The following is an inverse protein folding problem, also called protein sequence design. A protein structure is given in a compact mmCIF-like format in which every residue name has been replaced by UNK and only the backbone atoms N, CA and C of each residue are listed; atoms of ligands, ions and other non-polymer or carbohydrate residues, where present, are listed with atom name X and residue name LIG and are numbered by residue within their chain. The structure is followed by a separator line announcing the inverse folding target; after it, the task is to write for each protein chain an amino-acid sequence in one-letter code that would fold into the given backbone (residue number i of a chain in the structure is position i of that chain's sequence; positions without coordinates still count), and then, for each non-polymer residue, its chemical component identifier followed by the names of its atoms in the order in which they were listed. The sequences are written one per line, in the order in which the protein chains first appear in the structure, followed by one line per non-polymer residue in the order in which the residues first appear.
data_IF_355894942501
#
_entry.id   IF_355894942501
#
_cell.length_a   1.000
_cell.length_b   1.000
_cell.length_c   1.000
_cell.angle_alpha   90.00
_cell.angle_beta   90.00
_cell.angle_gamma   90.00
#
_symmetry.space_group_name_H-M   'P 1'
#
loop_
_entity.id
_entity.type
_entity.pdbx_description
1 polymer ?
#
# COMPACT_ATOMS: atom_id res chain seq x y z
N UNK A 1 -23.38 24.83 -7.67
CA UNK A 1 -22.31 24.05 -7.84
C UNK A 1 -21.34 25.47 -8.99
N UNK A 2 -19.92 24.90 -8.84
CA UNK A 2 -18.84 26.05 -9.66
C UNK A 2 -19.62 25.74 -10.72
N UNK A 3 -18.60 26.47 -11.44
CA UNK A 3 -19.17 26.45 -13.28
C UNK A 3 -17.66 25.19 -13.64
N UNK A 4 -18.14 24.31 -14.65
CA UNK A 4 -16.75 23.57 -15.46
C UNK A 4 -15.89 24.69 -15.40
N UNK A 5 -14.69 24.80 -15.64
CA UNK A 5 -13.45 25.28 -16.43
C UNK A 5 -13.94 24.90 -18.18
N UNK A 6 -13.70 25.75 -19.32
CA UNK A 6 -14.08 25.64 -20.82
C UNK A 6 -11.95 25.43 -20.85
N UNK A 7 -11.93 24.06 -21.51
CA UNK A 7 -10.72 23.37 -22.09
C UNK A 7 -10.77 23.79 -23.50
N UNK A 8 -9.57 23.58 -24.35
CA UNK A 8 -9.62 23.99 -25.64
C UNK A 8 -8.55 23.38 -26.22
N UNK A 9 -8.40 22.89 -27.21
CA UNK A 9 -7.45 22.09 -27.89
C UNK A 9 -7.64 22.43 -29.38
N UNK A 10 -6.74 23.36 -29.98
CA UNK A 10 -7.09 23.42 -31.49
C UNK A 10 -5.71 23.63 -32.14
N UNK A 11 -5.48 22.98 -33.30
CA UNK A 11 -4.75 23.46 -34.20
C UNK A 11 -4.51 24.87 -34.06
N UNK A 12 -3.35 25.39 -34.26
CA UNK A 12 -2.82 26.55 -34.84
C UNK A 12 -3.48 26.90 -36.14
N UNK A 13 -3.48 26.20 -37.03
CA UNK A 13 -3.69 26.24 -38.24
C UNK A 13 -5.28 26.31 -38.29
N UNK A 14 -5.92 26.31 -37.71
CA UNK A 14 -7.67 26.19 -37.62
C UNK A 14 -8.21 27.54 -36.87
N UNK A 15 -7.09 28.02 -36.61
CA UNK A 15 -7.31 29.33 -35.54
C UNK A 15 -7.70 30.37 -36.64
N UNK A 16 -8.80 31.11 -36.32
CA UNK A 16 -9.34 31.92 -36.87
C UNK A 16 -9.65 33.49 -36.49
N UNK A 17 -8.83 34.38 -36.10
CA UNK A 17 -8.85 35.49 -35.29
C UNK A 17 -9.04 36.32 -36.23
N UNK A 18 -9.58 37.56 -35.86
CA UNK A 18 -9.34 39.22 -36.75
C UNK A 18 -8.41 39.45 -36.09
N UNK A 19 -7.49 40.33 -37.56
CA UNK A 19 -6.71 41.73 -36.75
C UNK A 19 -5.13 40.48 -36.38
N UNK A 20 -5.03 39.28 -36.15
CA UNK A 20 -3.99 38.70 -36.90
C UNK A 20 -2.72 39.18 -37.19
N UNK A 21 -1.37 39.42 -37.22
CA UNK A 21 -0.45 39.41 -38.28
C UNK A 21 -0.27 38.12 -38.76
N UNK A 22 0.37 37.81 -40.29
CA UNK A 22 0.65 36.75 -41.79
C UNK A 22 1.37 36.04 -40.38
N UNK A 23 1.19 34.37 -40.83
CA UNK A 23 1.06 33.34 -40.23
C UNK A 23 2.41 32.94 -40.08
N UNK A 24 3.69 33.68 -40.80
CA UNK A 24 5.23 33.75 -41.11
C UNK A 24 6.10 34.84 -40.73
N UNK A 25 5.05 35.93 -39.34
CA UNK A 25 5.65 36.81 -39.14
C UNK A 25 5.69 36.27 -37.70
N UNK A 26 7.13 36.44 -36.89
CA UNK A 26 7.95 36.00 -36.28
C UNK A 26 6.60 36.62 -34.93
N UNK A 27 6.05 37.54 -34.55
CA UNK A 27 4.70 38.19 -33.34
C UNK A 27 3.61 37.46 -33.65
N UNK A 28 3.59 36.42 -34.66
CA UNK A 28 2.09 35.65 -34.86
C UNK A 28 1.52 34.69 -34.11
N UNK A 29 2.59 33.92 -32.95
CA UNK A 29 2.15 32.92 -31.89
C UNK A 29 1.56 34.13 -30.31
N UNK A 30 2.37 35.20 -30.32
CA UNK A 30 2.49 36.30 -29.63
C UNK A 30 0.86 36.57 -29.76
N UNK A 31 0.69 37.32 -30.71
CA UNK A 31 -1.03 37.58 -30.81
C UNK A 31 -2.01 36.86 -31.26
N UNK A 32 -2.11 35.92 -31.44
CA UNK A 32 -2.65 34.67 -30.81
C UNK A 32 -2.74 34.98 -29.77
N UNK A 33 -1.94 34.51 -28.60
CA UNK A 33 -2.09 34.44 -27.19
C UNK A 33 -2.97 35.84 -26.49
N UNK A 34 -2.19 36.67 -27.01
CA UNK A 34 -2.79 38.04 -26.17
C UNK A 34 -4.62 38.58 -26.45
N UNK A 35 -4.73 37.69 -28.12
CA UNK A 35 -6.33 38.16 -28.93
C UNK A 35 -6.93 37.20 -27.89
N UNK A 36 -6.61 35.83 -27.78
CA UNK A 36 -7.35 34.76 -26.82
C UNK A 36 -7.74 34.95 -25.70
N UNK A 37 -6.65 35.60 -24.82
CA UNK A 37 -6.82 35.89 -23.35
C UNK A 37 -7.83 36.98 -23.75
N UNK A 38 -7.56 38.18 -24.02
CA UNK A 38 -8.24 39.17 -23.87
C UNK A 38 -9.37 38.92 -24.27
N UNK A 39 -9.98 38.29 -25.57
CA UNK A 39 -11.39 37.80 -25.83
C UNK A 39 -11.96 37.10 -24.61
N UNK A 40 -11.13 36.15 -23.54
CA UNK A 40 -11.70 35.10 -22.41
C UNK A 40 -11.38 36.37 -21.20
N UNK A 41 -11.19 37.39 -20.87
CA UNK A 41 -10.99 38.18 -19.88
C UNK A 41 -12.54 39.38 -20.50
N UNK A 42 -12.66 39.65 -21.88
CA UNK A 42 -14.13 40.63 -21.93
C UNK A 42 -15.35 39.46 -21.26
N UNK A 43 -15.13 38.32 -21.27
CA UNK A 43 -16.04 37.90 -21.11
C UNK A 43 -16.17 37.04 -19.45
N UNK A 44 -15.15 37.64 -18.57
CA UNK A 44 -14.94 37.71 -17.27
C UNK A 44 -14.21 36.18 -16.72
N UNK A 45 -13.78 35.30 -17.77
CA UNK A 45 -12.88 34.22 -17.83
C UNK A 45 -11.65 34.93 -17.51
N UNK A 46 -10.85 34.24 -16.28
CA UNK A 46 -9.27 34.25 -16.40
C UNK A 46 -8.54 32.83 -17.18
N UNK A 47 -7.60 32.83 -18.17
CA UNK A 47 -7.44 32.12 -18.57
C UNK A 47 -5.78 31.62 -18.78
N UNK A 48 -5.47 30.47 -18.78
CA UNK A 48 -3.98 29.81 -18.95
C UNK A 48 -3.77 29.63 -20.47
N UNK A 49 -3.17 30.10 -21.29
CA UNK A 49 -2.95 29.99 -22.56
C UNK A 49 -1.55 29.75 -23.28
N UNK A 50 -1.26 28.23 -23.46
CA UNK A 50 -0.12 28.29 -24.42
C UNK A 50 0.17 27.73 -25.49
N UNK A 51 1.04 27.82 -26.68
CA UNK A 51 1.13 27.54 -28.04
C UNK A 51 2.23 26.06 -27.76
N UNK A 52 1.68 24.90 -28.03
CA UNK A 52 2.95 23.80 -28.27
C UNK A 52 2.72 23.02 -29.36
N UNK A 53 3.71 22.46 -29.75
CA UNK A 53 4.08 21.96 -30.58
C UNK A 53 2.89 21.87 -32.16
N UNK A 54 2.44 23.43 -32.87
CA UNK A 54 1.62 23.55 -33.44
C UNK A 54 0.06 23.86 -33.04
N UNK A 55 0.03 23.35 -31.76
CA UNK A 55 -1.26 23.62 -30.77
C UNK A 55 -1.88 24.71 -29.91
N UNK A 56 -2.96 25.02 -29.88
CA UNK A 56 -2.87 26.12 -28.88
C UNK A 56 -4.01 25.50 -28.03
N UNK A 57 -3.16 25.23 -26.67
CA UNK A 57 -4.34 24.48 -25.54
C UNK A 57 -4.41 25.66 -24.73
N UNK A 58 -5.24 25.67 -23.80
CA UNK A 58 -6.16 26.45 -22.81
C UNK A 58 -6.95 26.19 -21.67
N UNK A 59 -6.94 26.18 -20.75
CA UNK A 59 -7.95 26.31 -19.38
C UNK A 59 -8.50 28.00 -19.37
N UNK A 60 -9.58 28.05 -19.51
CA UNK A 60 -10.37 29.20 -19.09
C UNK A 60 -11.44 28.78 -17.95
N UNK A 61 -11.56 29.58 -16.67
CA UNK A 61 -11.89 29.63 -15.50
C UNK A 61 -13.06 30.67 -15.36
N UNK A 62 -14.19 30.38 -14.98
CA UNK A 62 -15.08 31.52 -14.94
C UNK A 62 -15.55 32.02 -13.83
N UNK A 63 -14.03 32.57 -13.68
CA UNK A 63 -13.74 34.21 -12.20
C UNK A 63 -12.58 34.78 -12.62
N UNK A 64 -13.10 36.10 -13.07
CA UNK A 64 -12.11 37.02 -13.08
C UNK A 64 -10.78 37.18 -12.16
N UNK A 65 -9.82 37.21 -12.55
CA UNK A 65 -8.62 37.46 -11.75
C UNK A 65 -8.22 36.09 -10.64
N UNK A 66 -8.84 35.02 -10.97
CA UNK A 66 -8.30 33.91 -10.27
C UNK A 66 -7.56 33.07 -11.04
N UNK A 67 -6.33 32.68 -10.43
CA UNK A 67 -5.62 31.77 -11.79
C UNK A 67 -6.00 30.41 -11.95
N UNK A 68 -6.10 30.02 -13.22
CA UNK A 68 -7.05 28.37 -13.80
C UNK A 68 -5.93 28.09 -12.60
N UNK A 69 -5.20 27.40 -11.99
CA UNK A 69 -4.87 26.70 -11.26
C UNK A 69 -5.12 26.30 -9.95
N UNK A 70 -5.33 27.66 -9.46
CA UNK A 70 -6.10 27.54 -7.97
C UNK A 70 -7.71 27.58 -8.18
N UNK A 71 -8.02 27.62 -9.30
CA UNK A 71 -10.21 27.71 -8.98
C UNK A 71 -9.97 26.10 -9.40
N UNK A 72 -9.36 25.05 -10.39
CA UNK A 72 -8.92 23.85 -10.00
C UNK A 72 -8.71 23.23 -8.81
N UNK A 73 -7.76 23.42 -8.22
CA UNK A 73 -7.30 23.08 -7.02
C UNK A 73 -8.32 23.25 -5.81
N UNK A 74 -8.89 23.98 -5.76
CA UNK A 74 -10.41 24.41 -5.85
C UNK A 74 -11.46 22.98 -5.74
N UNK A 75 -11.58 23.18 -7.50
CA UNK A 75 -12.85 22.19 -7.37
C UNK A 75 -12.38 20.63 -6.50
N UNK A 76 -11.01 20.57 -6.84
CA UNK A 76 -10.54 18.95 -6.39
C UNK A 76 -10.70 18.88 -4.39
N UNK A 77 -10.79 20.03 -4.03
CA UNK A 77 -10.98 20.34 -2.41
C UNK A 77 -12.70 20.34 -2.17
N UNK A 78 -13.60 20.15 -2.91
CA UNK A 78 -14.41 20.40 -3.06
C UNK A 78 -15.21 18.69 -3.79
N UNK A 79 -14.84 18.23 -4.13
CA UNK A 79 -14.31 16.91 -5.07
C UNK A 79 -15.23 17.04 -5.69
N UNK A 80 -15.02 17.94 -6.89
CA UNK A 80 -15.63 17.90 -8.34
C UNK A 80 -14.85 17.51 -9.23
N UNK A 81 -14.16 16.26 -9.31
CA UNK A 81 -13.63 15.83 -9.88
C UNK A 81 -14.02 15.64 -11.53
N UNK A 82 -15.02 15.51 -11.69
CA UNK A 82 -15.49 15.11 -13.29
C UNK A 82 -15.00 16.55 -13.40
N UNK A 83 -15.37 17.78 -13.27
CA UNK A 83 -15.19 19.25 -13.79
C UNK A 83 -13.72 19.63 -13.69
N UNK A 84 -12.61 19.11 -12.96
CA UNK A 84 -11.26 19.04 -12.59
C UNK A 84 -10.49 18.60 -13.71
N UNK A 85 -10.80 17.09 -13.98
CA UNK A 85 -9.81 16.03 -14.70
C UNK A 85 -9.81 16.44 -16.27
N UNK A 86 -10.60 17.13 -17.01
CA UNK A 86 -9.92 17.75 -18.02
C UNK A 86 -9.38 18.88 -18.32
N UNK A 87 -9.35 19.20 -17.32
CA UNK A 87 -8.66 20.70 -17.14
C UNK A 87 -7.06 20.73 -16.30
N UNK A 88 -7.50 19.50 -15.61
CA UNK A 88 -5.76 19.15 -15.28
C UNK A 88 -4.92 18.22 -16.37
N UNK A 89 -5.93 17.52 -17.26
CA UNK A 89 -5.34 17.07 -18.37
C UNK A 89 -4.26 17.79 -19.31
N UNK A 90 -5.42 19.06 -19.38
CA UNK A 90 -4.74 20.13 -20.60
C UNK A 90 -4.03 20.60 -19.71
N UNK A 91 -4.13 21.13 -18.38
CA UNK A 91 -2.49 21.72 -17.82
C UNK A 91 -1.50 20.69 -17.77
N UNK A 92 -1.59 19.33 -17.90
CA UNK A 92 -0.61 18.91 -17.41
C UNK A 92 0.29 18.25 -18.87
N UNK A 93 -0.21 19.01 -20.20
CA UNK A 93 0.15 18.72 -21.66
C UNK A 93 1.29 20.49 -21.66
N UNK A 94 0.36 21.07 -20.81
CA UNK A 94 0.71 22.40 -21.04
C UNK A 94 2.09 23.07 -20.12
N UNK A 95 1.88 22.25 -18.45
CA UNK A 95 3.23 22.52 -17.88
C UNK A 95 4.08 21.30 -17.13
N UNK A 96 5.72 21.35 -16.62
CA UNK A 96 5.67 20.00 -16.37
C UNK A 96 5.83 20.70 -14.99
N UNK A 97 4.78 21.14 -14.14
CA UNK A 97 4.50 21.38 -12.63
C UNK A 97 4.16 20.71 -12.04
N UNK A 98 5.31 20.08 -11.00
CA UNK A 98 4.76 18.68 -10.47
C UNK A 98 3.56 18.74 -9.64
N UNK A 99 2.77 19.71 -9.10
CA UNK A 99 1.67 19.81 -8.16
C UNK A 99 0.68 19.72 -9.12
N UNK A 100 0.56 20.18 -10.71
CA UNK A 100 -0.40 19.64 -11.59
C UNK A 100 -0.15 18.04 -11.86
N UNK A 101 0.75 17.75 -12.41
CA UNK A 101 0.97 16.03 -12.44
C UNK A 101 0.63 15.47 -11.60
N UNK A 102 0.89 15.94 -10.13
CA UNK A 102 0.36 15.56 -9.15
C UNK A 102 -1.22 14.91 -8.57
N UNK A 103 -1.72 16.34 -9.08
CA UNK A 103 -3.35 16.58 -8.38
C UNK A 103 -3.84 15.41 -9.76
N UNK A 104 -3.11 15.71 -11.44
CA UNK A 104 -4.20 14.93 -11.97
C UNK A 104 -4.03 13.24 -12.02
N UNK A 105 -3.22 12.72 -11.87
CA UNK A 105 -2.84 11.55 -11.36
C UNK A 105 -3.70 10.74 -9.69
N UNK A 106 -3.29 11.82 -8.99
CA UNK A 106 -4.62 11.57 -7.80
C UNK A 106 -5.72 11.36 -8.18
N UNK A 107 -6.45 12.48 -9.19
CA UNK A 107 -7.37 12.53 -9.80
C UNK A 107 -8.05 11.71 -10.35
N UNK A 108 -6.86 11.21 -11.15
CA UNK A 108 -7.62 9.86 -12.06
C UNK A 108 -7.72 8.38 -11.12
N UNK A 109 -6.47 8.49 -10.03
CA UNK A 109 -6.64 7.31 -9.35
C UNK A 109 -8.24 7.29 -8.57
N UNK A 110 -8.69 8.45 -8.42
CA UNK A 110 -9.98 8.63 -7.05
C UNK A 110 -11.37 8.40 -8.14
N UNK A 111 -10.45 8.47 -9.47
CA UNK A 111 -12.02 8.22 -10.54
C UNK A 111 -11.90 6.77 -10.91
N UNK A 112 -10.80 5.83 -10.62
CA UNK A 112 -10.52 4.42 -10.80
C UNK A 112 -9.71 4.21 -12.05
N UNK A 113 -9.65 5.28 -12.57
CA UNK A 113 -8.53 5.13 -13.88
C UNK A 113 -7.09 4.59 -13.39
N UNK A 114 -6.98 3.61 -12.69
CA UNK A 114 -5.84 3.77 -12.25
C UNK A 114 -4.18 3.69 -13.21
N UNK A 115 -4.38 2.70 -14.16
CA UNK A 115 -3.51 2.96 -15.52
C UNK A 115 -3.25 4.18 -15.67
N UNK A 116 -3.94 5.13 -15.89
CA UNK A 116 -3.74 6.14 -16.22
C UNK A 116 -2.84 7.27 -15.07
N UNK A 117 -3.23 7.07 -13.99
CA UNK A 117 -2.69 7.77 -13.19
C UNK A 117 -1.07 7.54 -13.01
N UNK A 118 -0.89 6.60 -12.86
CA UNK A 118 0.70 5.83 -13.23
C UNK A 118 1.78 7.10 -14.20
N UNK A 119 1.32 7.63 -14.97
CA UNK A 119 1.91 8.23 -16.08
C UNK A 119 2.34 9.34 -15.40
N UNK A 120 1.47 10.22 -15.16
CA UNK A 120 1.53 11.57 -14.40
C UNK A 120 2.18 11.68 -13.10
N UNK A 121 1.75 10.47 -12.26
CA UNK A 121 2.53 10.36 -10.80
C UNK A 121 4.32 10.43 -11.04
N UNK A 122 4.23 9.58 -12.22
CA UNK A 122 6.16 9.09 -12.53
C UNK A 122 6.44 10.40 -12.93
N UNK A 123 6.18 11.04 -13.60
CA UNK A 123 6.47 13.06 -14.29
C UNK A 123 6.32 13.28 -13.01
N UNK A 124 5.40 13.69 -12.09
CA UNK A 124 5.76 14.51 -11.21
C UNK A 124 7.05 13.82 -10.23
N UNK A 125 7.33 12.25 -9.83
CA UNK A 125 8.12 11.84 -9.49
C UNK A 125 9.60 12.15 -10.00
N UNK A 126 9.72 12.28 -11.28
CA UNK A 126 11.19 12.63 -12.03
C UNK A 126 11.32 14.04 -11.91
N UNK A 127 9.98 15.21 -11.99
CA UNK A 127 10.29 16.36 -12.08
C UNK A 127 10.58 16.96 -10.50
N UNK A 128 10.14 16.44 -9.58
CA UNK A 128 10.18 16.44 -7.98
C UNK A 128 10.68 15.40 -6.81
N UNK A 129 11.53 14.82 -7.37
CA UNK A 129 11.89 13.52 -6.47
C UNK A 129 11.97 13.56 -5.39
N UNK A 130 11.72 15.05 -4.22
CA UNK A 130 11.72 15.13 -2.91
C UNK A 130 10.21 15.28 -2.90
N UNK A 131 9.65 15.00 -3.74
CA UNK A 131 7.52 14.74 -3.75
C UNK A 131 7.33 13.60 -2.82
N UNK A 132 7.61 13.49 -1.66
CA UNK A 132 6.97 12.28 -1.06
C UNK A 132 5.32 11.95 -1.35
N UNK A 133 4.81 12.97 -1.32
CA UNK A 133 3.35 12.60 -1.59
C UNK A 133 3.18 11.83 -2.93
N UNK A 134 3.84 12.62 -3.51
CA UNK A 134 3.78 11.86 -5.22
C UNK A 134 4.28 10.21 -5.44
N UNK A 135 5.07 9.91 -4.51
CA UNK A 135 5.72 8.73 -4.42
C UNK A 135 4.71 7.73 -3.29
N UNK A 136 3.96 8.59 -2.84
CA UNK A 136 2.98 7.68 -1.88
C UNK A 136 2.11 7.50 -2.72
N UNK A 137 1.40 8.63 -4.04
CA UNK A 137 0.18 8.14 -5.07
C UNK A 137 0.58 7.18 -5.93
N UNK A 138 1.58 7.13 -6.31
CA UNK A 138 2.15 6.59 -6.97
C UNK A 138 2.21 4.98 -6.71
N UNK A 139 2.60 4.64 -5.44
CA UNK A 139 2.68 3.37 -4.62
C UNK A 139 1.78 3.23 -4.25
N UNK A 140 0.43 4.06 -4.35
CA UNK A 140 -0.87 3.24 -4.00
C UNK A 140 -1.58 2.87 -5.32
N UNK A 141 -1.28 3.06 -6.63
CA UNK A 141 -1.56 3.09 -7.94
C UNK A 141 -0.93 1.69 -8.38
N UNK A 142 0.24 1.62 -7.71
CA UNK A 142 0.43 0.18 -7.94
C UNK A 142 -0.02 -0.82 -7.57
N UNK A 143 0.05 -0.64 -5.92
CA UNK A 143 -0.85 -1.76 -5.67
C UNK A 143 -1.98 -2.11 -6.26
N UNK A 144 -2.94 -1.00 -6.39
CA UNK A 144 -4.22 -1.20 -7.28
C UNK A 144 -3.82 -2.28 -8.49
N UNK A 145 -2.72 -1.92 -9.14
CA UNK A 145 -2.24 -2.76 -10.40
C UNK A 145 -1.78 -4.18 -9.96
N UNK A 146 -1.48 -4.33 -8.44
CA UNK A 146 -0.96 -5.57 -8.60
C UNK A 146 0.70 -5.78 -8.46
N UNK A 147 1.57 -4.64 -8.80
CA UNK A 147 2.89 -4.11 -9.11
C UNK A 147 3.57 -3.95 -8.39
N UNK A 148 3.41 -4.67 -6.90
CA UNK A 148 4.09 -5.26 -5.45
C UNK A 148 5.21 -4.62 -5.10
N UNK A 149 6.10 -4.80 -6.21
CA UNK A 149 7.44 -4.56 -6.14
C UNK A 149 7.73 -3.37 -5.80
N UNK A 150 7.59 -2.36 -7.67
CA UNK A 150 7.36 -1.21 -8.29
C UNK A 150 6.79 -0.40 -6.41
N UNK A 151 5.42 -0.66 -6.48
CA UNK A 151 5.14 -0.22 -5.08
C UNK A 151 5.99 -0.04 -3.67
N UNK A 152 6.19 -1.50 -3.15
CA UNK A 152 7.42 -1.25 -2.35
C UNK A 152 8.12 -0.37 -2.21
N UNK A 153 9.19 -0.17 -3.50
CA UNK A 153 10.41 0.63 -3.61
C UNK A 153 10.04 2.36 -3.35
N UNK A 154 8.59 3.11 -4.08
CA UNK A 154 8.13 4.31 -4.85
C UNK A 154 7.83 4.50 -2.59
N UNK A 155 6.91 3.65 -1.88
CA UNK A 155 6.63 3.78 -0.65
C UNK A 155 7.86 3.69 -0.03
N UNK A 156 8.75 2.98 0.13
CA UNK A 156 9.96 2.85 1.19
C UNK A 156 10.90 4.41 1.02
N UNK A 157 10.45 4.84 0.00
CA UNK A 157 11.30 6.33 -0.77
C UNK A 157 10.61 7.51 0.05
N UNK A 158 9.20 7.55 -0.05
CA UNK A 158 7.98 7.90 0.41
C UNK A 158 8.23 8.39 2.26
N UNK A 159 8.54 6.94 2.97
CA UNK A 159 8.59 6.74 4.04
C UNK A 159 9.85 7.60 4.81
N UNK A 160 10.87 7.17 4.08
CA UNK A 160 11.98 8.10 4.30
C UNK A 160 12.09 9.63 4.22
N UNK A 161 11.24 10.48 3.39
CA UNK A 161 11.03 11.74 3.19
C UNK A 161 9.93 12.05 4.26
N UNK A 162 8.94 11.57 4.31
CA UNK A 162 8.37 12.01 5.61
C UNK A 162 8.11 10.65 6.27
N UNK A 163 8.83 10.74 7.64
CA UNK A 163 8.41 9.18 8.47
C UNK A 163 6.74 9.52 8.92
N UNK A 164 7.02 9.98 9.19
CA UNK A 164 5.73 10.24 10.56
C UNK A 164 4.26 10.61 9.70
N UNK A 165 4.33 10.78 8.64
CA UNK A 165 2.98 10.50 7.50
C UNK A 165 2.35 9.51 7.54
N UNK A 166 0.76 9.87 7.79
CA UNK A 166 -0.30 8.75 8.02
C UNK A 166 -0.52 8.20 6.78
N UNK A 167 -0.22 8.59 5.77
CA UNK A 167 -1.18 7.96 4.76
C UNK A 167 0.15 7.38 3.73
N UNK A 168 1.26 7.86 3.89
CA UNK A 168 2.56 6.70 3.37
C UNK A 168 2.59 5.51 4.62
N UNK A 169 3.02 6.08 5.40
CA UNK A 169 2.95 5.02 6.78
C UNK A 169 1.63 3.79 6.23
N UNK A 170 0.39 4.02 6.95
CA UNK A 170 -0.62 3.13 6.26
C UNK A 170 -0.50 2.08 4.89
N UNK A 171 -0.30 2.97 3.58
CA UNK A 171 0.06 2.30 2.57
C UNK A 171 1.15 1.22 2.95
N UNK A 172 2.18 1.60 2.95
CA UNK A 172 3.58 0.94 3.26
C UNK A 172 3.54 -0.22 4.04
N UNK A 173 2.82 -0.28 5.02
CA UNK A 173 2.36 -1.18 6.22
C UNK A 173 1.21 -2.40 5.86
N UNK A 174 -0.16 -1.43 5.13
CA UNK A 174 -0.74 -2.57 4.01
C UNK A 174 -0.11 -3.42 3.03
N UNK A 175 0.62 -2.54 2.16
CA UNK A 175 1.74 -3.53 1.24
C UNK A 175 2.13 -4.55 2.21
N UNK A 176 2.48 -4.63 2.85
CA UNK A 176 3.83 -5.17 3.67
C UNK A 176 2.63 -6.28 4.42
N UNK A 177 2.07 -6.24 4.92
CA UNK A 177 0.95 -7.07 5.67
C UNK A 177 0.62 -7.88 4.32
N UNK A 178 -0.23 -6.95 3.18
CA UNK A 178 -0.38 -8.22 2.05
C UNK A 178 0.52 -8.80 1.61
N UNK A 179 1.84 -9.05 1.45
CA UNK A 179 2.57 -9.24 1.11
C UNK A 179 3.36 -11.00 2.32
N UNK A 180 3.00 -10.69 3.49
CA UNK A 180 2.90 -11.91 4.58
C UNK A 180 4.19 -11.15 5.25
N UNK A 181 4.62 -9.92 5.34
CA UNK A 181 5.40 -8.97 6.16
C UNK A 181 5.12 -8.71 7.61
N UNK A 182 4.66 -8.98 8.25
CA UNK A 182 3.45 -8.47 9.29
C UNK A 182 4.27 -7.74 10.55
N UNK A 183 5.30 -8.61 10.58
CA UNK A 183 6.67 -8.07 11.62
C UNK A 183 7.16 -6.67 11.28
N UNK A 184 7.43 -7.02 9.76
CA UNK A 184 7.97 -5.53 9.11
C UNK A 184 6.84 -4.22 9.15
N UNK A 185 5.77 -4.68 8.85
CA UNK A 185 4.56 -3.44 8.74
C UNK A 185 4.43 -3.06 9.85
N UNK A 186 4.08 -3.46 11.31
CA UNK A 186 3.98 -3.35 12.69
C UNK A 186 4.40 -2.08 12.90
N UNK A 187 5.54 -1.54 12.43
CA UNK A 187 6.06 0.34 12.97
C UNK A 187 5.72 0.94 12.01
N UNK A 188 5.20 0.23 10.63
CA UNK A 188 4.84 1.05 10.13
C UNK A 188 2.92 1.40 10.48
N UNK A 189 2.50 0.91 10.78
CA UNK A 189 0.92 0.92 11.64
C UNK A 189 1.27 1.88 12.58
N UNK A 190 2.14 1.79 13.70
CA UNK A 190 2.32 2.25 14.82
C UNK A 190 2.15 3.83 14.96
N UNK A 191 3.43 4.29 13.41
CA UNK A 191 3.81 5.23 13.03
C UNK A 191 2.36 5.97 12.53
N UNK A 192 1.61 5.36 11.55
CA UNK A 192 0.42 5.77 11.10
C UNK A 192 -0.48 6.14 12.39
N UNK A 193 -0.61 5.43 13.41
CA UNK A 193 -1.72 5.30 14.51
C UNK A 193 -1.29 6.83 15.61
N UNK A 194 0.57 7.18 15.46
CA UNK A 194 0.64 7.97 16.04
C UNK A 194 0.27 9.41 15.51
N UNK A 195 0.13 9.30 14.19
CA UNK A 195 -0.32 10.80 13.58
C UNK A 195 -1.61 11.20 13.57
N UNK A 196 -2.75 9.59 13.46
CA UNK A 196 -3.94 9.68 13.76
C UNK A 196 -4.58 8.28 14.74
N UNK A 197 -4.60 8.35 15.75
CA UNK A 197 -4.80 7.54 16.81
C UNK A 197 -6.52 6.38 16.01
N UNK A 198 -7.19 7.40 15.68
CA UNK A 198 -8.54 6.55 15.05
C UNK A 198 -8.46 6.43 13.94
N UNK A 199 -7.46 6.22 13.18
CA UNK A 199 -7.72 5.76 11.49
C UNK A 199 -8.07 4.47 12.12
N UNK A 200 -9.26 3.94 11.52
CA UNK A 200 -9.96 2.85 11.82
C UNK A 200 -8.95 1.71 10.50
N UNK A 201 -8.93 1.84 9.05
CA UNK A 201 -8.61 1.59 8.34
C UNK A 201 -6.83 1.07 8.93
N UNK A 202 -6.07 1.70 9.89
CA UNK A 202 -4.65 1.52 10.20
C UNK A 202 -4.98 0.46 10.99
N UNK A 203 -6.36 0.96 12.14
CA UNK A 203 -6.23 -0.06 13.36
C UNK A 203 -6.27 -1.49 13.27
N UNK A 204 -7.60 -1.91 12.04
CA UNK A 204 -7.87 -3.02 11.42
C UNK A 204 -6.55 -3.48 10.73
N UNK A 205 -5.75 -2.93 9.53
CA UNK A 205 -4.59 -3.91 9.15
C UNK A 205 -3.96 -3.94 10.44
N UNK A 206 -3.47 -3.64 11.67
CA UNK A 206 -2.57 -3.67 12.76
C UNK A 206 -3.26 -4.57 13.46
N UNK A 207 -4.81 -4.80 13.65
CA UNK A 207 -5.15 -5.94 14.27
C UNK A 207 -5.08 -7.47 13.23
N UNK A 208 -5.00 -6.98 12.01
CA UNK A 208 -5.14 -8.51 11.38
C UNK A 208 -3.68 -8.98 10.92
N UNK A 209 -2.63 -8.05 10.93
CA UNK A 209 -1.37 -8.34 11.53
C UNK A 209 -0.34 -9.06 12.68
N UNK A 210 -1.45 -8.67 13.36
CA UNK A 210 -1.02 -8.87 14.40
C UNK A 210 -1.57 -10.52 15.11
N UNK A 211 -3.19 -10.62 14.59
CA UNK A 211 -3.51 -12.21 14.77
C UNK A 211 -2.37 -13.02 13.77
N UNK A 212 -1.59 -12.28 12.58
CA UNK A 212 -0.82 -13.35 11.88
C UNK A 212 0.24 -13.77 12.04
N UNK A 213 0.63 -12.58 13.21
CA UNK A 213 1.96 -13.07 14.02
C UNK A 213 2.06 -13.81 14.96
N UNK A 214 0.68 -14.41 15.67
CA UNK A 214 0.25 -15.61 16.36
C UNK A 214 -0.11 -15.19 17.24
N UNK A 215 -0.84 -16.16 18.07
CA UNK A 215 -1.61 -16.17 19.36
C UNK A 215 -1.33 -15.59 20.94
N UNK A 216 0.27 -15.03 20.49
CA UNK A 216 0.84 -14.27 21.30
C UNK A 216 0.38 -12.90 21.65
N UNK A 217 -0.24 -12.47 20.65
CA UNK A 217 -0.46 -11.11 20.12
C UNK A 217 -1.97 -11.08 20.19
N UNK A 218 -2.78 -11.96 19.88
CA UNK A 218 -4.30 -11.98 20.45
C UNK A 218 -4.64 -11.17 20.96
N UNK A 219 -4.53 -10.66 22.26
CA UNK A 219 -4.85 -10.05 23.33
C UNK A 219 -4.71 -8.77 22.88
N UNK A 220 -3.63 -8.62 22.57
CA UNK A 220 -3.33 -7.11 21.75
C UNK A 220 -4.07 -6.53 20.45
N UNK A 221 -4.63 -8.08 19.72
CA UNK A 221 -5.44 -7.43 18.30
C UNK A 221 -6.97 -7.43 18.79
N UNK A 222 -7.88 -8.13 19.90
CA UNK A 222 -8.61 -7.91 20.32
C UNK A 222 -9.02 -6.59 21.07
N UNK A 223 -8.09 -6.23 21.39
CA UNK A 223 -7.95 -4.63 22.79
C UNK A 223 -8.10 -3.31 21.02
N UNK A 224 -7.37 -3.62 19.98
CA UNK A 224 -7.69 -3.03 18.84
C UNK A 224 -9.09 -3.17 18.20
N UNK A 225 -8.99 -4.47 18.24
CA UNK A 225 -10.79 -4.88 16.95
C UNK A 225 -12.00 -3.66 18.39
N UNK A 226 -11.79 -4.12 19.90
CA UNK A 226 -12.75 -3.40 20.49
C UNK A 226 -12.73 -1.72 20.26
N UNK A 227 -11.69 -1.27 19.91
CA UNK A 227 -11.40 -0.02 20.06
C UNK A 227 -12.33 0.45 18.53
N UNK A 228 -12.21 -0.36 17.58
CA UNK A 228 -12.50 -0.25 15.83
C UNK A 228 -14.25 -0.05 16.47
N UNK A 229 -14.47 -1.16 17.22
CA UNK A 229 -16.16 -1.20 17.30
C UNK A 229 -16.63 -0.16 18.13
N UNK A 230 -16.12 0.80 18.77
CA UNK A 230 -16.39 1.86 19.70
C UNK A 230 -16.52 3.18 18.93
N UNK A 231 -15.31 3.05 18.37
CA UNK A 231 -15.28 4.45 16.93
C UNK A 231 -16.35 4.07 15.64
N UNK A 232 -16.67 3.33 15.36
CA UNK A 232 -17.56 3.19 14.03
C UNK A 232 -18.60 1.62 14.33
N UNK A 233 -19.18 1.97 15.45
CA UNK A 233 -20.03 0.49 15.72
C UNK A 233 -20.86 0.05 14.64
N UNK A 234 -21.17 0.82 13.51
CA UNK A 234 -22.51 0.69 12.40
C UNK A 234 -21.55 0.29 10.83
N UNK A 235 -20.31 0.62 11.14
CA UNK A 235 -19.50 0.41 10.23
C UNK A 235 -19.39 -0.88 9.38
N UNK A 236 -19.36 -1.11 7.87
CA UNK A 236 -19.26 -2.71 7.33
C UNK A 236 -18.08 -3.27 8.18
N UNK A 237 -16.62 -2.58 8.50
CA UNK A 237 -15.57 -2.98 9.11
C UNK A 237 -15.93 -3.44 10.47
N UNK A 238 -16.53 -2.64 11.55
CA UNK A 238 -17.34 -3.03 12.70
C UNK A 238 -18.06 -4.63 12.81
N UNK A 239 -18.12 -4.94 11.08
CA UNK A 239 -19.23 -6.44 11.08
C UNK A 239 -18.49 -7.59 11.18
N UNK A 240 -17.27 -7.32 10.40
CA UNK A 240 -16.35 -8.10 10.29
C UNK A 240 -14.99 -7.85 11.38
N UNK A 241 -15.15 -7.03 12.13
CA UNK A 241 -14.40 -6.89 13.42
C UNK A 241 -14.88 -8.21 14.48
N UNK A 242 -16.57 -7.86 14.41
CA UNK A 242 -17.04 -8.57 15.50
C UNK A 242 -16.69 -10.09 15.29
N UNK A 243 -16.81 -10.26 13.86
CA UNK A 243 -16.88 -12.04 13.45
C UNK A 243 -15.18 -12.52 13.95
N UNK A 244 -14.24 -12.01 13.80
CA UNK A 244 -12.76 -11.67 13.95
C UNK A 244 -12.87 -12.08 15.65
N UNK A 245 -13.25 -11.02 16.14
CA UNK A 245 -13.40 -11.25 17.50
C UNK A 245 -13.69 -12.50 18.25
N UNK A 246 -15.47 -12.84 17.54
CA UNK A 246 -15.58 -14.45 18.03
C UNK A 246 -14.96 -15.21 17.72
N UNK A 247 -13.93 -15.11 16.48
CA UNK A 247 -13.14 -16.53 15.87
C UNK A 247 -11.86 -16.90 17.21
N UNK A 248 -11.31 -15.44 17.43
CA UNK A 248 -10.47 -15.12 17.92
C UNK A 248 -10.40 -15.49 19.51
N UNK A 249 -11.26 -15.42 19.93
CA UNK A 249 -12.12 -15.49 21.49
C UNK A 249 -12.13 -17.36 21.70
N UNK A 250 -12.37 -17.55 20.55
CA UNK A 250 -12.75 -19.48 20.59
C UNK A 250 -11.04 -19.81 20.52
N UNK A 251 -10.38 -19.37 19.53
CA UNK A 251 -9.39 -19.92 19.28
C UNK A 251 -8.46 -19.04 21.12
N UNK A 252 -8.57 -18.86 21.08
CA UNK A 252 -8.03 -18.45 22.75
C UNK A 252 -8.99 -18.96 23.64
N UNK A 253 -10.01 -19.33 23.85
CA UNK A 253 -10.45 -20.58 24.71
C UNK A 253 -10.13 -21.93 24.21
N UNK A 254 -9.96 -22.57 23.91
CA UNK A 254 -9.42 -23.46 23.06
C UNK A 254 -7.99 -24.05 23.55
N UNK A 255 -7.13 -22.68 23.21
CA UNK A 255 -5.80 -22.89 23.85
C UNK A 255 -5.73 -22.98 24.93
N UNK A 256 -6.42 -22.39 25.80
CA UNK A 256 -6.50 -22.13 27.45
C UNK A 256 -7.06 -23.53 27.78
N UNK A 257 -7.75 -24.08 27.10
CA UNK A 257 -8.61 -25.39 27.24
C UNK A 257 -7.38 -26.66 26.91
N UNK A 258 -6.50 -26.60 26.16
CA UNK A 258 -5.57 -27.15 26.04
C UNK A 258 -4.14 -27.00 26.61
N UNK A 259 -3.62 -26.08 27.67
CA UNK A 259 -3.00 -25.55 28.70
C UNK A 259 -2.41 -24.38 28.26
N UNK A 260 -2.51 -23.69 27.04
CA UNK A 260 -2.01 -22.79 26.64
C UNK A 260 -1.12 -23.37 25.49
N UNK A 261 -0.80 -24.60 25.04
CA UNK A 261 -0.38 -25.10 23.98
C UNK A 261 -1.22 -25.55 22.70
N UNK A 262 -0.41 -25.24 21.75
CA UNK A 262 -0.66 -25.27 20.38
C UNK A 262 -0.64 -26.95 20.15
N UNK A 263 -1.89 -27.55 20.16
CA UNK A 263 -1.53 -28.87 19.84
C UNK A 263 -1.19 -29.42 18.83
N UNK A 264 -1.34 -28.77 17.80
CA UNK A 264 -1.26 -28.76 16.27
C UNK A 264 0.29 -29.40 15.97
N UNK A 265 0.77 -27.80 16.59
CA UNK A 265 2.42 -27.74 16.36
C UNK A 265 3.24 -29.24 17.87
N UNK A 266 2.62 -28.95 18.77
CA UNK A 266 2.82 -30.78 19.72
C UNK A 266 2.83 -31.94 18.79
N UNK A 267 2.09 -31.84 18.02
CA UNK A 267 1.50 -33.03 16.95
C UNK A 267 2.90 -33.04 15.73
N UNK A 268 3.07 -31.84 15.55
CA UNK A 268 4.11 -32.15 14.50
C UNK A 268 5.51 -32.15 14.70
N UNK A 269 5.87 -31.70 16.39
CA UNK A 269 6.97 -31.74 16.72
C UNK A 269 7.43 -33.10 17.12
N UNK A 270 6.44 -34.00 18.10
CA UNK A 270 6.13 -35.31 18.16
C UNK A 270 6.65 -36.25 16.65
N UNK A 271 5.94 -35.92 15.88
CA UNK A 271 6.40 -36.41 14.17
C UNK A 271 8.06 -36.38 13.94
N UNK A 272 8.97 -34.58 14.31
CA UNK A 272 9.58 -34.66 13.80
C UNK A 272 10.71 -35.18 14.76
N UNK A 273 10.76 -35.58 15.86
CA UNK A 273 11.56 -36.28 16.89
C UNK A 273 11.17 -37.77 16.25
N UNK A 274 10.09 -38.31 16.06
CA UNK A 274 10.59 -39.51 15.02
C UNK A 274 11.12 -39.40 13.49
N UNK A 275 11.25 -38.45 12.79
CA UNK A 275 11.55 -38.06 11.89
C UNK A 275 13.42 -38.28 12.06
N UNK A 276 13.49 -37.01 12.60
CA UNK A 276 15.21 -36.94 13.00
C UNK A 276 15.82 -38.03 13.94
N UNK A 277 15.27 -38.83 14.61
CA UNK A 277 16.06 -40.17 15.12
C UNK A 277 16.26 -40.98 14.28
N UNK A 278 15.87 -40.90 12.93
CA UNK A 278 16.04 -42.15 11.85
C UNK A 278 17.22 -41.11 10.80
N UNK A 279 17.76 -39.74 11.11
CA UNK A 279 18.85 -39.18 10.19
C UNK A 279 19.82 -39.11 11.08
N UNK A 280 20.79 -38.62 10.27
CA UNK A 280 22.26 -38.61 11.03
C UNK A 280 22.54 -37.14 11.27
N UNK A 281 23.34 -36.45 12.12
CA UNK A 281 23.34 -34.77 12.42
C UNK A 281 23.91 -33.89 11.21
N UNK A 282 23.85 -34.39 10.13
CA UNK A 282 24.26 -33.95 9.05
C UNK A 282 23.31 -33.58 8.11
N UNK A 283 22.13 -34.33 8.26
CA UNK A 283 21.29 -34.73 7.32
C UNK A 283 19.86 -33.83 7.96
N UNK A 284 19.91 -33.93 9.61
CA UNK A 284 19.41 -32.93 10.38
C UNK A 284 19.65 -31.55 9.39
N UNK A 285 21.30 -30.96 10.11
CA UNK A 285 21.37 -30.11 10.00
C UNK A 285 21.12 -28.89 8.25
N UNK A 286 21.01 -30.31 6.84
CA UNK A 286 20.54 -29.86 5.53
C UNK A 286 19.00 -29.53 5.85
N UNK A 287 18.51 -30.00 6.48
CA UNK A 287 17.09 -30.26 6.49
C UNK A 287 16.62 -29.02 7.16
N UNK A 288 17.76 -28.16 8.17
CA UNK A 288 17.03 -27.11 8.99
C UNK A 288 17.44 -26.20 7.89
N UNK A 289 18.36 -26.12 7.46
CA UNK A 289 18.98 -25.20 6.38
C UNK A 289 17.87 -24.88 5.43
N UNK A 290 17.41 -25.73 4.86
CA UNK A 290 16.53 -25.70 3.75
C UNK A 290 15.29 -25.08 4.48
N UNK A 291 14.49 -25.57 5.31
CA UNK A 291 13.68 -25.13 5.98
C UNK A 291 13.79 -23.31 6.48
N UNK A 292 15.08 -23.02 6.86
CA UNK A 292 15.64 -21.58 7.05
C UNK A 292 15.17 -20.52 5.99
N UNK A 293 16.09 -21.23 4.85
CA UNK A 293 16.30 -20.60 3.57
C UNK A 293 14.14 -20.31 2.55
N UNK A 294 13.64 -21.00 3.52
CA UNK A 294 12.09 -21.02 3.01
C UNK A 294 11.36 -19.62 4.00
N UNK A 295 11.96 -19.29 5.12
CA UNK A 295 11.83 -18.23 6.09
C UNK A 295 12.47 -16.79 5.20
N UNK A 296 13.66 -16.68 4.92
CA UNK A 296 13.74 -15.50 3.78
C UNK A 296 12.80 -15.31 2.94
N UNK A 297 11.47 -16.22 2.49
CA UNK A 297 10.89 -15.89 1.46
C UNK A 297 9.08 -15.95 2.29
N UNK A 298 9.55 -15.52 3.60
CA UNK A 298 8.21 -15.74 4.18
C UNK A 298 7.25 -16.86 4.68
N UNK A 299 8.08 -17.78 5.64
CA UNK A 299 6.95 -18.67 5.89
C UNK A 299 6.45 -18.01 6.97
N UNK A 300 5.04 -18.07 6.84
CA UNK A 300 4.19 -18.20 7.98
C UNK A 300 3.70 -19.20 8.76
N UNK A 301 3.33 -18.68 9.86
CA UNK A 301 2.88 -19.96 10.95
C UNK A 301 1.67 -20.29 10.84
N UNK A 302 0.82 -19.12 10.06
CA UNK A 302 -0.52 -19.10 10.41
C UNK A 302 -1.51 -19.11 8.95
N UNK A 303 -0.50 -19.12 8.06
CA UNK A 303 -0.78 -19.34 6.13
C UNK A 303 -1.37 -20.66 6.06
N UNK A 304 -2.65 -21.29 6.25
CA UNK A 304 -2.90 -22.49 6.44
C UNK A 304 -2.98 -23.26 4.90
N UNK A 305 -3.14 -22.80 4.26
CA UNK A 305 -3.13 -23.50 2.81
C UNK A 305 -1.66 -23.26 1.70
N UNK A 306 -0.55 -22.77 1.90
CA UNK A 306 0.53 -22.72 1.55
C UNK A 306 1.27 -23.91 2.10
N UNK A 307 1.61 -24.55 0.83
CA UNK A 307 2.50 -26.04 1.03
C UNK A 307 4.04 -25.75 0.77
N UNK A 308 5.00 -26.41 0.92
CA UNK A 308 6.31 -26.05 1.26
C UNK A 308 7.02 -27.44 1.00
N UNK A 309 7.73 -27.77 -0.11
CA UNK A 309 8.39 -29.41 -0.34
C UNK A 309 9.67 -28.82 -0.22
N UNK A 310 10.27 -29.69 0.77
CA UNK A 310 11.73 -29.92 1.16
C UNK A 310 13.09 -31.12 0.25
N UNK A 311 13.92 -30.62 -0.01
CA UNK A 311 14.48 -31.44 -1.21
C UNK A 311 14.83 -32.85 -0.10
N UNK A 312 15.47 -32.55 1.63
CA UNK A 312 15.64 -33.71 2.03
C UNK A 312 14.53 -34.62 2.63
N UNK A 313 13.24 -34.19 2.29
CA UNK A 313 12.05 -34.96 2.80
C UNK A 313 11.04 -35.57 1.75
N UNK A 314 10.65 -36.22 1.12
CA UNK A 314 9.03 -36.52 0.57
C UNK A 314 8.26 -35.90 0.80
N UNK A 315 7.14 -35.05 0.56
CA UNK A 315 6.14 -34.51 1.00
C UNK A 315 5.86 -32.86 1.07
N UNK A 316 4.88 -32.48 1.26
CA UNK A 316 4.14 -31.15 1.08
C UNK A 316 4.17 -30.66 2.48
N UNK A 317 4.64 -29.35 3.13
CA UNK A 317 4.63 -29.11 4.77
C UNK A 317 4.08 -28.15 4.31
N UNK A 318 3.10 -27.55 5.81
CA UNK A 318 2.44 -26.24 5.74
C UNK A 318 3.51 -26.09 6.79
N UNK A 319 3.40 -24.36 6.90
CA UNK A 319 4.10 -22.87 7.57
C UNK A 319 4.51 -23.68 9.36
N UNK A 320 3.65 -24.24 9.39
CA UNK A 320 3.67 -24.69 10.73
C UNK A 320 4.53 -25.85 11.01
N UNK A 321 4.33 -26.59 10.17
CA UNK A 321 4.98 -28.10 10.38
C UNK A 321 6.62 -27.77 9.94
N UNK A 322 6.83 -27.04 9.08
CA UNK A 322 8.32 -26.61 9.14
C UNK A 322 8.84 -25.66 10.17
N UNK A 323 8.09 -24.71 10.74
CA UNK A 323 8.77 -24.31 11.77
C UNK A 323 8.49 -25.54 13.22
N UNK A 324 7.83 -26.19 13.33
CA UNK A 324 7.68 -27.06 14.35
C UNK A 324 9.02 -28.12 14.03
N UNK A 325 9.08 -28.23 13.25
CA UNK A 325 10.90 -29.45 12.48
C UNK A 325 11.57 -28.61 12.77
N UNK A 326 12.08 -27.35 12.02
CA UNK A 326 12.70 -26.26 12.78
C UNK A 326 13.14 -26.12 13.86
N UNK A 327 12.50 -26.01 14.53
CA UNK A 327 12.79 -26.15 16.37
C UNK A 327 13.30 -27.42 16.87
N UNK A 328 12.61 -28.43 16.39
CA UNK A 328 13.15 -29.31 17.24
C UNK A 328 14.81 -30.26 16.73
N UNK A 329 14.56 -29.83 15.07
CA UNK A 329 16.20 -30.45 14.25
C UNK A 329 17.01 -29.22 14.91
N UNK A 330 16.69 -27.47 15.46
CA UNK A 330 17.89 -27.16 15.81
C UNK A 330 18.31 -27.52 17.78
N UNK A 331 17.39 -28.02 18.11
CA UNK A 331 17.74 -28.72 19.09
C UNK A 331 18.64 -30.01 19.53
N UNK A 332 18.13 -30.76 18.36
CA UNK A 332 18.75 -32.11 17.78
C UNK A 332 20.34 -31.49 17.40
N UNK A 333 20.37 -30.62 16.86
CA UNK A 333 21.65 -30.40 16.86
C UNK A 333 22.40 -29.90 18.05
N UNK A 334 22.00 -29.01 18.46
CA UNK A 334 22.69 -28.43 19.56
C UNK A 334 21.31 -27.87 20.52
N UNK A 335 21.20 -28.47 22.07
CA UNK A 335 20.40 -28.22 22.75
C UNK A 335 20.14 -26.56 23.43
N UNK A 336 20.93 -26.12 23.30
CA UNK A 336 20.89 -24.85 23.40
C UNK A 336 20.22 -23.47 22.87
N UNK A 337 20.26 -24.58 21.17
CA UNK A 337 20.09 -23.53 20.16
C UNK A 337 18.45 -22.85 20.44
N UNK A 338 18.43 -21.69 20.12
CA UNK A 338 16.75 -21.02 20.34
C UNK A 338 16.77 -20.86 18.63
N UNK A 339 15.41 -21.05 18.25
CA UNK A 339 14.85 -21.05 16.91
C UNK A 339 13.81 -19.97 17.19
N UNK A 340 14.04 -19.05 18.20
CA UNK A 340 13.10 -17.84 18.36
C UNK A 340 11.55 -17.92 17.86
N UNK A 341 11.13 -19.74 17.49
CA UNK A 341 9.61 -19.72 17.25
C UNK A 341 8.91 -19.03 18.22
N UNK A 342 8.95 -19.18 19.08
CA UNK A 342 7.76 -19.05 20.28
C UNK A 342 7.50 -20.77 20.88
N UNK A 343 7.92 -21.85 20.36
CA UNK A 343 6.96 -22.92 20.43
C UNK A 343 7.86 -23.43 21.60
N UNK A 344 8.45 -23.28 22.45
CA UNK A 344 9.14 -24.03 23.64
C UNK A 344 8.42 -25.08 24.69
N UNK A 345 7.32 -24.05 24.90
CA UNK A 345 6.10 -24.81 25.49
C UNK A 345 5.52 -26.21 25.11
N UNK A 346 5.22 -26.05 23.77
CA UNK A 346 5.31 -27.34 22.72
C UNK A 346 5.84 -28.14 22.64
N UNK A 347 7.45 -28.05 22.52
CA UNK A 347 8.59 -28.70 22.67
C UNK A 347 8.80 -29.63 23.54
N UNK A 348 8.57 -28.87 25.16
CA UNK A 348 8.71 -30.02 26.05
C UNK A 348 6.88 -30.37 26.14
N UNK A 349 6.11 -30.57 25.64
CA UNK A 349 5.13 -30.92 25.40
C UNK A 349 5.16 -32.57 24.92
N UNK A 350 5.71 -32.14 23.66
CA UNK A 350 5.98 -32.87 22.21
C UNK A 350 7.11 -34.18 23.13
N UNK A 351 8.12 -33.66 23.66
CA UNK A 351 9.46 -34.20 24.23
C UNK A 351 8.51 -35.37 24.92
N UNK A 352 7.80 -34.62 25.88
CA UNK A 352 7.31 -35.70 26.88
C UNK A 352 6.63 -37.35 25.89
N UNK A 353 5.37 -36.26 25.45
CA UNK A 353 4.97 -37.19 24.54
C UNK A 353 5.66 -38.78 23.63
N UNK A 354 6.78 -37.58 23.32
CA UNK A 354 7.75 -38.87 22.33
C UNK A 354 8.95 -39.91 23.24
N UNK A 355 8.69 -39.58 24.70
CA UNK A 355 9.43 -40.53 25.58
C UNK A 355 10.80 -40.04 25.76
N UNK A 356 10.85 -39.01 25.00
CA UNK A 356 12.69 -38.08 25.00
C UNK A 356 12.52 -37.18 25.96
#
# INVERSE_FOLDING_TARGET
MPQAPEIFKHSLDDIKLDGLPPRDDPGFEDAVLLTLTTQYAAKGYSAAIVIQDGHVLGVAVPQEGVEPKQYILGLLEHRFLEDALPALEVMAEMTDDPEILYNYGVCLSEMDRVEESVAPLQACVEQAPDYAHAHAALGFSFIKLGQLDKAEVVLRDAAKQLPDDLWINRNLAGLLAKRGKHEEAKPFFERALAANPQDVATLYGLALSLEEMGPQNAEQADGIYKRIIELEPSSPIATEVKKARSRLSQETMKSKADGGLRMDAVMYMTGAFETFAKMDRQEVAKTVFEIAKLGESGLSINGPDKRYSLESLDGDFSGLQLLSMMHVGLKFIDPSMDSQSGLDAEYDAARKMAGK
#
